data_IF_121588689187
#
_entry.id   IF_121588689187
#
_cell.length_a   1.000
_cell.length_b   1.000
_cell.length_c   1.000
_cell.angle_alpha   90.00
_cell.angle_beta   90.00
_cell.angle_gamma   90.00
#
_symmetry.space_group_name_H-M   'P 1'
#
loop_
_entity.id
_entity.type
_entity.pdbx_description
1 polymer ?
#
# COMPACT_ATOMS: atom_id res chain seq x y z
N UNK A 1 -36.49 37.60 -32.28
CA UNK A 1 -35.78 37.06 -31.42
C UNK A 1 -35.54 35.74 -31.48
N UNK A 2 -34.25 35.44 -31.25
CA UNK A 2 -33.63 34.07 -30.50
C UNK A 2 -32.34 33.77 -30.84
N UNK A 3 -31.11 34.48 -30.19
CA UNK A 3 -29.68 33.88 -30.39
C UNK A 3 -29.44 33.96 -28.63
N UNK A 4 -29.52 33.03 -28.15
CA UNK A 4 -28.82 32.82 -26.82
C UNK A 4 -28.67 31.42 -26.19
N UNK A 5 -28.32 30.42 -27.02
CA UNK A 5 -28.18 29.07 -26.80
C UNK A 5 -26.74 28.25 -27.05
N UNK A 6 -26.64 29.34 -27.91
CA UNK A 6 -25.21 28.31 -28.84
C UNK A 6 -23.44 28.69 -27.77
N UNK A 7 -23.77 30.31 -26.79
CA UNK A 7 -22.14 30.12 -26.31
C UNK A 7 -22.22 29.58 -25.04
N UNK A 8 -23.27 28.56 -24.76
CA UNK A 8 -23.31 27.90 -23.11
C UNK A 8 -22.26 26.60 -23.14
N UNK A 9 -22.86 25.76 -24.51
CA UNK A 9 -21.74 24.78 -24.86
C UNK A 9 -21.19 24.50 -25.42
N UNK A 10 -20.08 25.26 -25.60
CA UNK A 10 -18.66 25.58 -26.10
C UNK A 10 -17.55 26.12 -25.00
N UNK A 11 -18.47 26.24 -23.94
CA UNK A 11 -17.56 26.85 -22.73
C UNK A 11 -17.24 25.69 -22.05
N UNK A 12 -18.67 24.66 -22.13
CA UNK A 12 -18.79 23.74 -20.74
C UNK A 12 -17.47 22.14 -21.89
N UNK A 13 -17.46 22.21 -22.45
CA UNK A 13 -16.63 21.49 -23.82
C UNK A 13 -15.18 22.08 -23.89
N UNK A 14 -14.95 23.02 -24.10
CA UNK A 14 -13.41 23.61 -23.52
C UNK A 14 -12.33 23.47 -21.89
N UNK A 15 -14.25 23.71 -21.05
CA UNK A 15 -13.55 23.27 -19.51
C UNK A 15 -13.34 21.87 -19.29
N UNK A 16 -13.66 20.66 -20.21
CA UNK A 16 -13.72 19.46 -20.19
C UNK A 16 -12.30 18.84 -21.30
N UNK A 17 -12.01 19.42 -22.09
CA UNK A 17 -11.05 19.28 -23.12
C UNK A 17 -9.22 19.77 -22.42
N UNK A 18 -9.71 20.48 -21.51
CA UNK A 18 -8.21 20.89 -20.67
C UNK A 18 -7.80 19.79 -19.52
N UNK A 19 -9.45 19.24 -19.28
CA UNK A 19 -8.59 18.35 -18.13
C UNK A 19 -8.39 16.75 -18.68
N UNK A 20 -8.76 16.64 -19.81
CA UNK A 20 -8.16 15.69 -20.13
C UNK A 20 -6.77 15.38 -20.61
N UNK A 21 -6.31 16.34 -20.58
CA UNK A 21 -4.92 16.69 -20.98
C UNK A 21 -4.24 16.56 -19.93
N UNK A 22 -4.70 16.99 -18.87
CA UNK A 22 -4.44 17.33 -17.71
C UNK A 22 -4.26 15.62 -16.68
N UNK A 23 -5.04 15.37 -16.95
CA UNK A 23 -5.55 13.44 -16.79
C UNK A 23 -4.46 12.58 -17.17
N UNK A 24 -4.07 13.31 -18.29
CA UNK A 24 -2.83 11.96 -18.87
C UNK A 24 -1.72 12.29 -18.72
N UNK A 25 -1.15 13.77 -18.06
CA UNK A 25 0.04 13.93 -17.68
C UNK A 25 0.21 13.64 -16.22
N UNK A 26 -1.19 12.92 -15.24
CA UNK A 26 -1.01 12.84 -14.03
C UNK A 26 -0.78 11.14 -13.39
N UNK A 27 -0.54 10.80 -14.61
CA UNK A 27 0.38 9.31 -14.70
C UNK A 27 1.53 9.36 -14.15
N UNK A 28 2.00 10.20 -14.07
CA UNK A 28 3.88 10.22 -13.60
C UNK A 28 4.07 10.88 -12.56
N UNK A 29 3.03 10.82 -11.41
CA UNK A 29 3.15 11.30 -9.80
C UNK A 29 4.14 10.63 -9.06
N UNK A 30 5.46 11.22 -8.56
CA UNK A 30 6.24 10.97 -8.10
C UNK A 30 7.15 10.47 -8.52
N UNK A 31 7.42 9.67 -9.88
CA UNK A 31 8.30 9.80 -10.94
C UNK A 31 8.26 10.84 -11.47
N UNK A 32 7.33 11.91 -11.60
CA UNK A 32 7.90 12.77 -12.24
C UNK A 32 8.48 13.98 -11.29
N UNK A 33 8.66 13.81 -10.45
CA UNK A 33 9.07 14.64 -9.58
C UNK A 33 11.10 14.08 -9.02
N UNK A 34 10.73 13.04 -8.84
CA UNK A 34 12.24 12.45 -8.79
C UNK A 34 12.93 12.50 -10.53
N UNK A 35 12.03 12.42 -11.39
CA UNK A 35 12.96 12.29 -12.98
C UNK A 35 12.72 14.27 -12.94
N UNK A 36 11.90 15.05 -12.41
CA UNK A 36 12.45 16.26 -12.97
C UNK A 36 13.67 16.63 -11.68
N UNK A 37 13.86 16.48 -10.76
CA UNK A 37 15.05 16.51 -9.78
C UNK A 37 16.11 16.10 -11.12
N UNK A 38 16.25 14.92 -11.51
CA UNK A 38 17.13 14.58 -12.59
C UNK A 38 17.51 14.95 -13.47
N UNK A 39 16.33 15.18 -14.45
CA UNK A 39 16.41 16.34 -15.66
C UNK A 39 16.69 17.86 -15.23
N UNK A 40 16.05 18.25 -13.85
CA UNK A 40 17.34 19.04 -13.25
C UNK A 40 18.51 19.52 -13.92
N UNK A 41 19.62 18.43 -13.73
CA UNK A 41 20.99 18.05 -13.77
C UNK A 41 21.31 18.26 -15.44
N UNK A 42 20.17 18.00 -16.20
CA UNK A 42 20.72 17.09 -17.16
C UNK A 42 20.25 18.26 -18.65
N UNK A 43 19.12 18.86 -18.45
CA UNK A 43 18.68 20.12 -19.54
C UNK A 43 18.03 21.82 -18.77
N UNK A 44 18.96 22.15 -18.76
CA UNK A 44 18.49 23.49 -18.12
C UNK A 44 17.66 24.34 -19.58
N UNK A 45 15.91 23.97 -19.44
CA UNK A 45 15.83 24.54 -20.55
C UNK A 45 14.46 25.63 -19.80
N UNK A 46 14.33 27.39 -19.81
CA UNK A 46 13.45 27.97 -18.57
C UNK A 46 12.32 27.76 -18.97
N UNK A 47 11.40 27.10 -20.36
CA UNK A 47 10.43 26.81 -19.86
C UNK A 47 9.65 25.84 -19.50
N UNK A 48 9.99 24.81 -19.56
CA UNK A 48 9.96 22.89 -19.05
C UNK A 48 9.81 23.44 -17.05
N UNK A 49 10.46 24.24 -16.57
CA UNK A 49 10.74 25.16 -14.90
C UNK A 49 9.40 25.77 -14.31
N UNK A 50 8.76 26.51 -15.54
CA UNK A 50 7.40 26.66 -15.21
C UNK A 50 6.14 26.57 -15.05
N UNK A 51 6.01 25.24 -16.44
CA UNK A 51 4.79 24.22 -16.26
C UNK A 51 4.84 23.43 -15.18
N UNK A 52 6.43 22.61 -15.13
CA UNK A 52 6.19 21.77 -13.53
C UNK A 52 5.99 22.43 -12.67
N UNK A 53 6.49 23.50 -12.25
CA UNK A 53 6.02 24.48 -10.96
C UNK A 53 4.46 24.46 -10.41
N UNK A 54 4.09 24.70 -11.48
CA UNK A 54 2.20 25.03 -12.03
C UNK A 54 1.82 23.32 -12.17
N UNK A 55 1.84 22.94 -12.24
CA UNK A 55 1.48 20.91 -12.34
C UNK A 55 1.50 20.69 -10.32
N UNK A 56 2.82 20.90 -9.77
CA UNK A 56 3.39 20.50 -8.50
C UNK A 56 2.62 21.64 -7.72
N UNK A 57 2.10 22.65 -7.84
CA UNK A 57 1.28 23.79 -6.87
C UNK A 57 -0.21 23.57 -7.22
N UNK A 58 -0.79 22.81 -8.10
CA UNK A 58 -2.02 21.75 -8.12
C UNK A 58 -2.19 20.97 -7.44
N UNK A 59 -0.91 19.85 -7.87
CA UNK A 59 -1.46 19.00 -6.80
C UNK A 59 -0.85 19.01 -5.07
N UNK A 60 -0.30 19.68 -4.93
CA UNK A 60 -0.21 20.42 -3.84
C UNK A 60 -1.06 21.06 -2.90
N UNK A 61 -2.27 22.14 -3.91
CA UNK A 61 -3.63 22.66 -4.12
C UNK A 61 -4.93 21.43 -3.54
N UNK A 62 -4.68 20.64 -4.64
CA UNK A 62 -6.11 19.90 -4.86
C UNK A 62 -5.58 18.55 -4.64
N UNK A 63 -4.56 17.82 -4.54
CA UNK A 63 -4.54 16.65 -3.98
C UNK A 63 -4.14 16.39 -2.32
N UNK A 64 -3.11 17.24 -1.89
CA UNK A 64 -2.61 16.97 -1.19
C UNK A 64 -3.06 18.23 0.29
N UNK A 65 -3.98 17.70 0.88
CA UNK A 65 -4.95 18.67 1.18
C UNK A 65 -4.49 18.72 2.91
N UNK A 66 -4.74 20.07 3.60
CA UNK A 66 -4.24 20.20 4.38
C UNK A 66 -5.34 20.48 5.50
N UNK A 67 -6.85 19.74 5.30
CA UNK A 67 -7.55 20.70 5.47
C UNK A 67 -9.63 19.54 5.12
N UNK A 68 -9.26 19.36 4.14
CA UNK A 68 -10.46 18.48 3.46
C UNK A 68 -11.09 17.27 3.69
N UNK A 69 -12.15 17.49 3.66
CA UNK A 69 -13.93 16.84 4.05
C UNK A 69 -13.38 15.51 2.91
N UNK A 70 -13.24 13.94 3.00
CA UNK A 70 -13.28 13.24 2.23
C UNK A 70 -14.78 12.94 1.99
N UNK A 71 -15.07 13.30 0.99
CA UNK A 71 -16.47 13.04 0.06
C UNK A 71 -17.16 11.30 0.32
N UNK A 72 -16.32 10.68 -0.01
CA UNK A 72 -16.66 9.18 0.20
C UNK A 72 -15.99 8.29 1.44
N UNK A 73 -16.58 8.25 2.64
CA UNK A 73 -16.40 7.67 3.82
C UNK A 73 -16.02 6.39 3.96
N UNK A 74 -15.40 5.29 4.00
CA UNK A 74 -15.96 3.88 4.36
C UNK A 74 -17.00 3.66 5.06
N UNK A 75 -17.03 3.63 5.88
CA UNK A 75 -18.38 3.84 7.12
C UNK A 75 -19.65 3.54 6.35
N UNK A 76 -20.00 4.76 4.80
CA UNK A 76 -21.51 4.86 4.86
C UNK A 76 -21.49 3.48 3.52
N UNK A 77 -20.25 2.92 2.98
CA UNK A 77 -20.51 1.95 2.03
C UNK A 77 -21.19 0.53 2.98
N UNK A 78 -20.22 0.30 4.29
CA UNK A 78 -20.49 -0.62 5.24
C UNK A 78 -22.11 -0.44 5.65
N UNK A 79 -22.49 0.79 6.26
CA UNK A 79 -23.68 0.89 6.48
C UNK A 79 -24.34 0.73 5.80
N UNK A 80 -24.69 1.19 4.06
CA UNK A 80 -25.59 0.41 3.43
C UNK A 80 -25.32 -0.84 3.18
N UNK A 81 -24.18 -1.70 3.64
CA UNK A 81 -24.46 -3.26 3.05
C UNK A 81 -24.46 -3.53 4.70
N UNK A 82 -24.86 -3.56 5.80
CA UNK A 82 -26.03 -3.80 7.11
C UNK A 82 -27.09 -3.45 6.54
N UNK A 83 -27.47 -2.21 6.01
CA UNK A 83 -28.70 -1.95 5.40
C UNK A 83 -29.43 -3.07 4.29
N UNK A 84 -28.92 -2.98 3.61
CA UNK A 84 -28.88 -3.85 2.22
C UNK A 84 -28.47 -5.23 2.03
N UNK A 85 -27.73 -5.96 3.01
CA UNK A 85 -26.98 -6.83 2.34
C UNK A 85 -26.90 -8.04 3.91
N UNK A 86 -26.12 -7.26 4.54
CA UNK A 86 -26.45 -8.00 5.95
C UNK A 86 -27.30 -7.96 7.24
N UNK A 87 -28.47 -8.27 6.68
CA UNK A 87 -29.78 -7.60 7.70
C UNK A 87 -29.91 -8.01 9.30
N UNK A 88 -29.33 -9.29 9.15
CA UNK A 88 -29.85 -10.38 10.49
C UNK A 88 -28.30 -10.74 10.88
N UNK A 89 -27.58 -9.45 11.53
CA UNK A 89 -26.27 -9.24 12.31
C UNK A 89 -25.01 -10.05 11.88
N UNK A 90 -25.21 -10.61 10.56
CA UNK A 90 -23.54 -10.82 10.32
C UNK A 90 -22.09 -10.32 10.47
N UNK A 91 -22.37 -8.86 10.37
CA UNK A 91 -21.71 -8.19 10.59
C UNK A 91 -21.16 -7.80 12.26
N UNK A 92 -22.34 -8.33 12.80
CA UNK A 92 -22.11 -7.97 14.52
C UNK A 92 -21.06 -9.15 14.75
N UNK A 93 -20.40 -7.99 16.07
CA UNK A 93 -19.59 -9.03 16.32
C UNK A 93 -18.24 -9.34 15.34
N UNK A 94 -17.59 -9.34 14.41
CA UNK A 94 -16.74 -9.25 13.28
C UNK A 94 -15.30 -9.44 14.91
N UNK A 95 -14.38 -10.10 14.23
CA UNK A 95 -13.30 -9.84 14.74
C UNK A 95 -12.34 -8.41 15.00
N UNK A 96 -11.98 -8.29 15.72
CA UNK A 96 -10.92 -7.24 15.88
C UNK A 96 -8.96 -6.90 14.79
N UNK A 97 -9.34 -8.04 14.56
CA UNK A 97 -8.04 -8.39 13.88
C UNK A 97 -8.02 -8.83 12.47
N UNK A 98 -7.67 -8.50 11.42
CA UNK A 98 -6.59 -8.85 9.66
C UNK A 98 -5.66 -8.86 9.24
N UNK A 99 -5.43 -10.01 8.98
CA UNK A 99 -4.65 -10.43 8.13
C UNK A 99 -5.12 -10.14 6.43
N UNK A 100 -4.17 -8.89 5.64
CA UNK A 100 -4.02 -9.09 3.99
C UNK A 100 -3.00 -9.64 3.70
N UNK A 101 -3.41 -11.16 3.13
CA UNK A 101 -2.13 -11.65 2.07
C UNK A 101 -2.48 -11.97 1.08
N UNK A 102 -1.23 -11.21 0.43
CA UNK A 102 -0.76 -11.41 -1.11
C UNK A 102 -0.41 -13.11 -1.84
N UNK A 103 -1.36 -13.32 -1.92
CA UNK A 103 -1.56 -14.96 -2.03
C UNK A 103 -2.56 -15.61 -3.08
N UNK A 104 -3.01 -16.40 -3.83
CA UNK A 104 -3.64 -16.76 -4.79
C UNK A 104 -5.00 -17.72 -3.70
N UNK A 105 -3.66 -18.58 -2.99
CA UNK A 105 -4.16 -19.70 -2.36
C UNK A 105 -4.16 -19.67 -1.10
N UNK A 106 -5.08 -18.47 -0.41
CA UNK A 106 -5.23 -18.64 1.00
C UNK A 106 -6.06 -19.14 1.83
N UNK A 107 -6.15 -20.23 0.99
CA UNK A 107 -7.10 -21.44 1.95
C UNK A 107 -5.32 -22.61 2.18
N UNK A 108 -4.93 -22.75 1.02
CA UNK A 108 -3.63 -23.25 1.31
C UNK A 108 -3.03 -23.21 2.44
N UNK A 109 -2.88 -21.95 3.18
CA UNK A 109 -2.16 -21.84 4.16
C UNK A 109 -2.90 -21.68 5.20
N UNK A 110 -4.28 -21.42 5.20
CA UNK A 110 -5.20 -22.04 6.55
C UNK A 110 -5.35 -23.46 6.63
N UNK A 111 -4.90 -24.15 5.72
CA UNK A 111 -5.05 -25.82 6.02
C UNK A 111 -3.85 -26.28 6.59
N UNK A 112 -2.91 -25.29 6.10
CA UNK A 112 -1.13 -25.60 6.49
C UNK A 112 -0.91 -25.33 8.09
N UNK A 113 -1.90 -24.35 8.55
CA UNK A 113 -1.65 -23.89 9.94
C UNK A 113 -3.47 -24.84 10.66
N UNK A 114 -3.48 -25.83 10.25
CA UNK A 114 -4.70 -27.01 10.85
C UNK A 114 -5.99 -26.02 10.81
N UNK A 115 -6.36 -25.43 10.17
CA UNK A 115 -7.79 -24.68 10.33
C UNK A 115 -8.50 -26.05 8.79
N UNK A 116 -9.65 -26.15 9.74
CA UNK A 116 -10.44 -27.07 8.49
C UNK A 116 -11.69 -26.14 8.28
N UNK A 117 -12.18 -26.40 7.07
CA UNK A 117 -13.25 -25.68 6.26
C UNK A 117 -14.51 -25.30 7.18
N UNK A 118 -14.97 -26.08 8.49
CA UNK A 118 -15.64 -25.75 9.62
C UNK A 118 -15.17 -24.27 10.20
N UNK A 119 -14.06 -24.37 10.06
CA UNK A 119 -13.82 -22.85 10.87
C UNK A 119 -14.19 -21.58 10.55
N UNK A 120 -14.00 -21.44 8.82
CA UNK A 120 -13.69 -20.04 8.29
C UNK A 120 -15.27 -20.36 7.43
N UNK A 121 -15.93 -19.37 7.13
CA UNK A 121 -16.32 -18.73 6.15
C UNK A 121 -16.19 -17.61 5.49
N UNK A 122 -16.61 -17.66 4.12
CA UNK A 122 -16.60 -16.22 2.84
C UNK A 122 -17.52 -15.28 3.72
N UNK A 123 -16.96 -14.24 3.85
CA UNK A 123 -18.18 -13.06 3.77
C UNK A 123 -18.21 -12.20 2.38
N UNK A 124 -19.41 -12.47 1.85
CA UNK A 124 -19.73 -11.79 0.23
C UNK A 124 -20.64 -10.31 0.54
N UNK A 125 -19.63 -9.48 0.38
CA UNK A 125 -19.45 -8.33 0.78
C UNK A 125 -20.15 -7.20 -0.73
N UNK A 126 -20.39 -8.18 -1.60
CA UNK A 126 -20.82 -7.40 -3.04
C UNK A 126 -21.09 -8.40 -3.93
N UNK A 127 -21.36 -8.02 -5.16
CA UNK A 127 -21.94 -8.38 -6.43
C UNK A 127 -20.38 -9.06 -7.57
N UNK A 128 -19.62 -8.14 -6.95
CA UNK A 128 -18.58 -7.55 -8.16
C UNK A 128 -17.45 -7.78 -7.32
N UNK A 129 -17.07 -8.56 -6.13
CA UNK A 129 -16.02 -8.41 -5.13
C UNK A 129 -15.20 -9.03 -5.24
N UNK A 130 -14.14 -8.07 -5.19
CA UNK A 130 -12.38 -8.92 -5.52
C UNK A 130 -11.74 -9.08 -4.44
N UNK A 131 -12.15 -8.56 -3.19
CA UNK A 131 -12.37 -8.82 -1.85
C UNK A 131 -12.90 -10.25 -1.29
N UNK A 132 -11.92 -11.08 -1.77
CA UNK A 132 -12.22 -12.34 -1.05
C UNK A 132 -11.49 -12.36 0.61
N UNK A 133 -12.82 -12.07 1.58
CA UNK A 133 -12.71 -11.93 2.98
C UNK A 133 -13.43 -13.40 3.92
N UNK A 134 -12.54 -14.10 4.55
CA UNK A 134 -13.43 -15.19 5.28
C UNK A 134 -13.02 -14.32 7.08
N UNK A 135 -14.11 -15.09 8.06
CA UNK A 135 -14.05 -14.90 8.86
C UNK A 135 -13.63 -16.45 9.44
N UNK A 136 -12.88 -16.08 10.45
CA UNK A 136 -11.88 -17.45 10.36
C UNK A 136 -11.67 -17.30 12.47
N UNK A 137 -12.86 -18.50 12.85
CA UNK A 137 -12.93 -18.99 14.02
C UNK A 137 -11.26 -20.09 14.34
N UNK A 138 -11.09 -19.73 15.86
CA UNK A 138 -9.69 -20.58 16.23
C UNK A 138 -10.50 -20.92 17.48
N UNK A 139 -9.88 -22.43 17.78
CA UNK A 139 -10.14 -23.23 19.24
C UNK A 139 -9.48 -22.60 20.28
N UNK A 140 -8.11 -21.80 20.15
CA UNK A 140 -7.90 -21.20 21.15
C UNK A 140 -7.33 -19.70 20.48
N UNK A 141 -7.19 -18.20 21.33
CA UNK A 141 -6.60 -17.68 20.86
C UNK A 141 -7.77 -16.46 19.81
N UNK A 142 -7.63 -15.60 19.75
CA UNK A 142 -8.50 -14.60 19.03
C UNK A 142 -9.07 -14.86 17.44
N UNK A 143 -10.38 -14.84 17.32
CA UNK A 143 -10.79 -15.08 15.79
C UNK A 143 -10.00 -13.76 15.17
N UNK A 144 -9.83 -13.87 13.73
CA UNK A 144 -9.68 -13.04 13.05
C UNK A 144 -10.23 -12.97 11.42
N UNK A 145 -9.63 -11.89 10.33
CA UNK A 145 -10.32 -11.88 9.60
C UNK A 145 -9.23 -12.13 8.58
N UNK A 146 -9.37 -12.72 7.49
CA UNK A 146 -8.22 -13.16 6.70
C UNK A 146 -8.77 -12.65 5.18
N UNK A 147 -8.30 -11.62 4.60
CA UNK A 147 -8.68 -10.93 3.45
C UNK A 147 -7.31 -10.95 2.11
N UNK A 148 -7.83 -11.79 0.88
CA UNK A 148 -6.84 -12.10 0.03
C UNK A 148 -6.37 -10.44 -0.60
N UNK A 149 -4.98 -10.25 -0.25
CA UNK A 149 -4.46 -9.13 -0.94
C UNK A 149 -5.01 -8.56 -1.93
N UNK A 150 -5.37 -7.74 -2.85
CA UNK A 150 -5.64 -6.91 -4.09
C UNK A 150 -4.02 -5.88 -4.20
N UNK A 151 -3.06 -6.39 -5.39
CA UNK A 151 -2.04 -6.05 -5.63
C UNK A 151 -1.80 -4.20 -5.96
N UNK A 152 -0.84 -3.74 -5.30
CA UNK A 152 -0.85 -2.13 -5.53
C UNK A 152 -1.46 -1.53 -4.42
N UNK A 153 -1.25 0.05 -4.33
CA UNK A 153 -1.56 1.33 -3.72
C UNK A 153 -2.79 1.05 -3.56
N UNK A 154 -4.03 1.16 -4.45
CA UNK A 154 -5.27 1.32 -4.54
C UNK A 154 -6.05 -0.03 -3.90
N UNK A 155 -5.86 -1.32 -4.29
CA UNK A 155 -6.08 -2.30 -3.42
C UNK A 155 -6.49 -2.15 -2.00
N UNK A 156 -4.72 -2.37 -1.70
CA UNK A 156 -4.60 -2.52 -0.45
C UNK A 156 -4.92 -1.08 0.28
N UNK A 157 -5.18 0.22 0.10
CA UNK A 157 -6.10 0.82 0.86
C UNK A 157 -7.66 0.57 1.05
N UNK A 158 -8.36 0.54 -0.32
CA UNK A 158 -9.57 -0.02 -0.39
C UNK A 158 -9.97 -1.18 1.00
N UNK A 159 -8.47 -1.86 0.70
CA UNK A 159 -9.08 -3.04 1.57
C UNK A 159 -9.36 -3.12 3.49
N UNK A 160 -8.02 -2.08 3.48
CA UNK A 160 -8.07 -1.56 4.54
C UNK A 160 -8.77 -0.67 5.26
N UNK A 161 -9.59 0.21 4.26
CA UNK A 161 -10.54 0.99 4.37
C UNK A 161 -11.55 0.67 5.11
N UNK A 162 -12.04 -1.01 4.07
CA UNK A 162 -13.21 -1.64 4.09
C UNK A 162 -13.34 -2.14 5.73
N UNK A 163 -12.24 -2.83 6.01
CA UNK A 163 -12.10 -3.61 7.08
C UNK A 163 -12.34 -3.11 8.51
N UNK A 164 -11.21 -1.20 8.44
CA UNK A 164 -11.50 -0.52 9.11
C UNK A 164 -13.12 -0.28 9.72
N UNK A 165 -14.23 0.00 8.59
CA UNK A 165 -15.58 0.08 8.45
C UNK A 165 -16.09 -1.19 9.07
N UNK A 166 -15.74 -2.34 9.42
CA UNK A 166 -16.16 -3.54 9.44
C UNK A 166 -15.57 -3.63 11.48
N UNK A 167 -15.03 -2.61 11.82
CA UNK A 167 -14.76 -2.68 13.00
C UNK A 167 -13.11 -2.84 13.08
N UNK A 168 -12.25 -3.64 12.41
CA UNK A 168 -11.02 -4.04 12.61
C UNK A 168 -10.09 -2.78 13.05
N UNK A 169 -9.48 -3.21 14.36
CA UNK A 169 -8.47 -2.26 15.23
C UNK A 169 -7.25 -2.46 14.87
N UNK A 170 -6.54 -3.91 13.81
CA UNK A 170 -4.93 -4.21 14.17
C UNK A 170 -4.98 -4.64 11.89
N UNK A 171 -4.31 -4.51 11.30
CA UNK A 171 -4.28 -5.20 10.11
C UNK A 171 -2.83 -5.40 9.84
N UNK A 172 -2.12 -6.96 9.43
CA UNK A 172 -1.06 -7.24 9.42
C UNK A 172 -1.50 -7.24 7.80
N UNK A 173 -0.24 -7.37 7.12
CA UNK A 173 -0.27 -7.27 5.77
C UNK A 173 0.82 -8.36 5.29
N UNK A 174 0.58 -9.20 4.80
CA UNK A 174 1.64 -10.21 4.43
C UNK A 174 1.83 -10.22 3.17
N UNK A 175 3.20 -10.00 2.63
CA UNK A 175 3.51 -10.34 1.11
C UNK A 175 5.04 -10.45 0.54
N UNK A 176 5.46 -10.13 -1.02
CA UNK A 176 6.58 -10.24 -1.71
C UNK A 176 7.17 -8.99 -1.76
N UNK A 177 8.29 -8.78 -2.11
CA UNK A 177 9.01 -8.13 -2.17
C UNK A 177 10.70 -8.46 -3.15
N UNK A 178 10.88 -7.10 -3.60
CA UNK A 178 11.97 -7.20 -4.75
C UNK A 178 13.11 -6.79 -3.91
N UNK A 179 14.40 -7.28 -3.67
CA UNK A 179 15.24 -6.79 -2.57
C UNK A 179 16.07 -5.99 -3.65
N UNK A 180 17.10 -5.09 -2.73
CA UNK A 180 17.66 -3.68 -3.74
C UNK A 180 19.06 -3.77 -2.78
N UNK A 181 19.47 -4.08 -3.73
CA UNK A 181 21.48 -4.47 -3.37
C UNK A 181 21.95 -5.23 -2.64
N UNK A 182 22.71 -5.77 -1.75
CA UNK A 182 22.90 -6.91 -0.77
C UNK A 182 22.72 -6.55 0.37
N UNK A 183 21.65 -5.47 1.14
CA UNK A 183 21.82 -5.01 2.68
C UNK A 183 20.90 -6.15 3.25
N UNK A 184 19.44 -6.77 2.88
CA UNK A 184 18.81 -7.75 2.83
C UNK A 184 19.28 -9.30 2.48
N UNK A 185 19.40 -10.46 3.73
CA UNK A 185 19.41 -11.51 3.27
C UNK A 185 18.32 -12.53 3.01
N UNK A 186 18.53 -13.28 1.75
CA UNK A 186 17.27 -14.00 1.29
C UNK A 186 16.82 -15.30 2.20
N UNK A 187 15.35 -15.22 2.18
CA UNK A 187 14.27 -15.97 2.61
C UNK A 187 14.23 -16.18 4.32
N UNK A 188 14.65 -14.74 4.95
CA UNK A 188 14.20 -13.96 5.97
C UNK A 188 12.88 -13.19 5.54
N UNK A 189 11.92 -13.03 6.62
CA UNK A 189 10.59 -12.16 6.93
C UNK A 189 11.27 -11.04 7.19
N UNK A 190 10.69 -10.02 6.40
CA UNK A 190 11.14 -8.47 6.76
C UNK A 190 9.87 -7.97 7.35
N UNK A 191 10.47 -7.55 8.41
CA UNK A 191 9.60 -6.50 8.77
C UNK A 191 9.75 -4.83 8.81
N UNK A 192 8.54 -4.56 8.00
CA UNK A 192 9.03 -2.85 7.58
C UNK A 192 8.82 -2.03 8.40
N UNK A 193 10.18 -1.23 8.79
CA UNK A 193 10.18 -0.44 9.66
C UNK A 193 9.39 0.83 9.21
N UNK A 194 9.17 1.28 7.79
CA UNK A 194 8.80 2.28 7.11
C UNK A 194 8.88 2.01 5.40
N UNK A 195 8.37 2.91 4.82
CA UNK A 195 7.82 2.36 3.15
C UNK A 195 8.16 4.16 3.07
N UNK A 196 8.71 4.58 1.68
CA UNK A 196 8.76 5.71 0.82
C UNK A 196 7.22 5.37 -0.24
N UNK A 197 6.68 6.30 0.09
CA UNK A 197 5.46 7.17 -0.01
C UNK A 197 5.40 6.82 -1.78
N UNK A 198 4.77 6.20 -3.14
CA UNK A 198 4.02 6.65 -4.13
C UNK A 198 2.77 7.42 -3.95
N UNK A 199 2.60 7.89 -5.29
CA UNK A 199 1.77 8.92 -5.56
C UNK A 199 0.60 9.00 -4.65
N UNK A 200 -0.35 7.13 -4.74
CA UNK A 200 -1.57 7.08 -4.17
C UNK A 200 -1.32 7.86 -2.17
N UNK A 201 -0.27 6.72 -1.58
CA UNK A 201 0.20 7.30 -0.53
C UNK A 201 0.11 8.29 -0.41
N UNK A 202 0.91 9.50 -1.46
CA UNK A 202 0.75 10.80 -0.97
C UNK A 202 -0.58 11.85 -1.07
N UNK A 203 -1.39 10.75 -1.72
CA UNK A 203 -2.54 11.05 -1.41
C UNK A 203 -3.75 10.85 -0.81
N UNK A 204 -3.31 10.01 0.23
CA UNK A 204 -4.01 9.36 1.55
C UNK A 204 -3.09 10.26 2.59
N UNK A 205 -1.91 11.23 2.78
CA UNK A 205 -1.24 11.75 3.44
C UNK A 205 -2.01 12.87 4.18
N UNK A 206 -2.28 13.04 5.46
CA UNK A 206 -2.22 14.41 5.96
C UNK A 206 -1.21 14.88 6.31
N UNK A 207 -1.04 15.99 5.76
CA UNK A 207 -0.30 17.32 6.33
C UNK A 207 -0.27 17.74 7.70
N UNK A 208 0.50 17.13 8.15
CA UNK A 208 0.62 17.81 10.16
C UNK A 208 1.20 19.23 9.69
N UNK A 209 2.26 18.90 9.24
CA UNK A 209 3.04 20.47 8.48
C UNK A 209 3.07 20.54 6.80
N UNK A 210 3.61 22.00 6.68
CA UNK A 210 3.99 22.55 5.33
C UNK A 210 4.75 21.35 4.70
N UNK A 211 5.32 21.03 5.49
CA UNK A 211 6.09 19.55 4.52
C UNK A 211 5.78 18.23 4.14
N UNK A 212 5.58 17.84 2.99
CA UNK A 212 5.74 16.59 2.30
C UNK A 212 6.64 15.40 3.63
N UNK A 213 5.70 14.68 4.33
CA UNK A 213 6.69 13.77 4.95
C UNK A 213 6.11 12.46 3.39
N UNK A 214 7.80 12.15 2.72
CA UNK A 214 7.89 11.40 1.91
C UNK A 214 8.14 9.98 2.77
N UNK A 215 7.99 9.48 4.09
CA UNK A 215 8.20 8.33 4.46
C UNK A 215 6.42 8.08 5.79
N UNK A 216 6.17 6.80 5.42
CA UNK A 216 5.07 6.49 5.60
C UNK A 216 5.35 5.47 6.87
N UNK A 217 5.14 5.26 7.77
CA UNK A 217 5.30 4.16 9.03
C UNK A 217 4.24 3.63 9.92
N UNK A 218 4.65 2.13 9.89
CA UNK A 218 3.46 1.38 10.90
C UNK A 218 3.11 1.70 12.21
N UNK A 219 2.36 0.55 12.87
CA UNK A 219 2.15 0.78 14.30
C UNK A 219 3.00 0.34 14.90
N UNK A 220 4.11 1.26 15.62
CA UNK A 220 4.81 1.45 16.30
C UNK A 220 5.05 0.31 16.89
N UNK A 221 3.57 0.12 17.81
CA UNK A 221 3.29 -0.81 18.86
C UNK A 221 2.94 -1.83 18.68
N UNK A 222 2.31 -2.61 17.20
CA UNK A 222 1.76 -3.69 16.47
C UNK A 222 3.65 -4.07 16.11
N UNK A 223 4.03 -3.65 15.65
CA UNK A 223 5.49 -3.98 14.65
C UNK A 223 6.60 -4.08 16.43
N UNK A 224 6.50 -3.49 17.19
CA UNK A 224 6.94 -4.40 18.61
C UNK A 224 6.31 -6.01 19.42
N UNK A 225 5.14 -5.56 19.12
CA UNK A 225 4.49 -7.06 18.81
C UNK A 225 4.76 -8.35 18.26
N UNK A 226 4.81 -8.00 16.98
CA UNK A 226 5.54 -8.72 16.30
C UNK A 226 6.98 -9.25 16.24
N UNK A 227 8.06 -8.34 16.32
CA UNK A 227 9.34 -8.02 16.95
C UNK A 227 9.83 -9.32 17.99
N UNK A 228 8.79 -9.63 18.85
CA UNK A 228 8.94 -10.10 19.97
C UNK A 228 8.27 -11.78 19.23
N UNK A 229 7.51 -11.81 18.75
CA UNK A 229 6.61 -12.67 18.40
C UNK A 229 7.68 -13.80 17.72
N UNK A 230 8.19 -13.34 16.70
CA UNK A 230 8.98 -13.32 15.65
C UNK A 230 11.04 -14.27 16.68
N UNK A 231 11.10 -13.41 17.91
CA UNK A 231 12.58 -13.32 18.34
C UNK A 231 13.74 -12.82 17.61
N UNK A 232 15.05 -12.71 18.10
CA UNK A 232 16.05 -11.79 17.52
C UNK A 232 16.27 -12.74 16.80
N UNK A 233 16.92 -12.60 15.39
CA UNK A 233 18.08 -13.20 14.39
C UNK A 233 16.52 -13.77 13.64
N UNK A 234 15.35 -13.55 13.80
CA UNK A 234 15.05 -14.39 13.21
C UNK A 234 14.14 -13.39 11.44
N UNK A 235 14.28 -12.49 11.62
CA UNK A 235 13.77 -11.35 10.27
C UNK A 235 14.83 -10.48 10.35
N UNK A 236 14.40 -9.47 9.49
CA UNK A 236 15.66 -8.38 9.38
C UNK A 236 14.49 -7.26 9.30
N UNK A 237 14.74 -6.41 9.61
CA UNK A 237 13.98 -4.76 9.75
C UNK A 237 14.60 -3.78 8.43
N UNK A 238 13.96 -3.92 7.63
CA UNK A 238 14.39 -3.08 6.44
C UNK A 238 13.32 -1.32 6.12
N UNK A 239 13.72 -0.94 5.34
CA UNK A 239 13.27 0.03 4.64
C UNK A 239 12.89 -0.12 3.28
N UNK A 240 11.34 -0.07 3.02
CA UNK A 240 10.52 -0.33 1.41
C UNK A 240 10.70 0.86 0.91
N UNK A 241 10.11 0.90 -0.24
CA UNK A 241 9.75 1.77 -1.92
C UNK A 241 8.36 1.01 -2.13
N UNK A 242 7.29 1.91 -1.89
CA UNK A 242 6.10 1.30 -2.81
C UNK A 242 6.23 1.55 -3.81
N UNK A 243 5.77 1.23 -4.84
CA UNK A 243 6.07 1.80 -6.71
C UNK A 243 4.27 1.18 -6.88
N UNK A 244 3.96 2.11 -7.31
CA UNK A 244 2.46 1.79 -7.69
C UNK A 244 2.41 1.05 -9.16
N UNK A 245 3.38 0.69 -9.55
CA UNK A 245 3.73 -0.34 -11.22
C UNK A 245 4.67 -1.13 -11.17
N UNK A 246 3.89 -2.55 -11.11
CA UNK A 246 5.33 -4.23 -11.27
C UNK A 246 6.14 -3.76 -12.62
N UNK A 247 5.50 -3.60 -13.37
CA UNK A 247 5.80 -3.41 -15.03
C UNK A 247 6.37 -2.30 -15.39
N UNK A 248 7.58 -2.50 -16.11
CA UNK A 248 7.86 -1.18 -16.45
C UNK A 248 8.73 0.39 -16.29
N UNK A 249 9.08 -0.41 -14.67
CA UNK A 249 9.66 -0.10 -13.94
C UNK A 249 11.23 0.80 -14.40
N UNK A 250 10.84 2.52 -14.21
CA UNK A 250 12.20 3.14 -14.82
C UNK A 250 13.62 2.94 -14.36
N UNK A 251 14.71 2.49 -15.35
CA UNK A 251 16.01 1.93 -15.15
C UNK A 251 16.84 2.73 -14.05
N UNK A 252 16.37 4.19 -14.30
CA UNK A 252 16.92 5.42 -13.57
C UNK A 252 16.34 5.19 -11.94
N UNK A 253 15.26 5.13 -11.83
CA UNK A 253 14.39 4.64 -10.34
C UNK A 253 15.02 3.74 -9.98
N UNK A 254 15.42 2.56 -10.37
CA UNK A 254 16.21 1.14 -9.61
C UNK A 254 17.93 1.70 -9.68
N UNK A 255 18.69 2.13 -10.74
CA UNK A 255 20.00 3.06 -10.13
C UNK A 255 20.30 3.80 -8.86
N UNK A 256 19.07 4.49 -8.87
CA UNK A 256 18.74 5.68 -7.61
C UNK A 256 18.85 5.03 -6.24
N UNK A 257 18.11 4.12 -6.12
CA UNK A 257 17.45 2.81 -5.45
C UNK A 257 18.97 2.11 -4.20
N UNK A 258 19.60 2.02 -5.51
CA UNK A 258 20.70 0.78 -5.77
C UNK A 258 22.03 1.63 -5.35
N UNK A 259 22.04 2.51 -5.90
CA UNK A 259 23.77 3.65 -6.22
C UNK A 259 23.18 4.99 -6.10
N UNK A 260 22.38 5.54 -6.66
CA UNK A 260 21.91 7.17 -6.38
C UNK A 260 22.83 7.73 -4.99
N UNK A 261 22.81 8.80 -5.33
CA UNK A 261 23.05 10.24 -4.24
C UNK A 261 21.72 10.38 -3.37
N UNK A 262 21.00 10.51 -4.26
CA UNK A 262 19.53 11.02 -3.03
C UNK A 262 19.72 10.33 -1.71
N UNK A 263 20.26 9.08 -1.68
CA UNK A 263 20.14 8.69 -0.36
C UNK A 263 21.51 8.23 0.45
N UNK A 264 22.07 9.19 -0.08
CA UNK A 264 23.41 9.44 0.55
C UNK A 264 23.59 9.82 1.92
N UNK A 265 22.27 10.69 2.30
CA UNK A 265 22.30 11.21 3.88
C UNK A 265 20.59 11.06 4.32
N UNK A 266 19.78 10.04 3.80
CA UNK A 266 18.96 9.27 3.72
C UNK A 266 18.76 8.03 4.01
N UNK A 267 17.22 7.02 4.67
CA UNK A 267 17.80 6.09 5.17
C UNK A 267 17.73 5.02 3.45
N UNK A 268 18.30 4.63 2.77
CA UNK A 268 18.41 3.72 1.30
C UNK A 268 17.30 2.51 1.78
N UNK A 269 16.50 2.65 0.85
CA UNK A 269 15.21 1.17 0.80
C UNK A 269 15.96 0.33 0.62
N UNK A 270 15.92 -1.01 0.94
CA UNK A 270 16.31 -2.46 0.89
C UNK A 270 14.88 -3.16 0.49
N UNK A 271 14.56 -2.76 -0.06
CA UNK A 271 13.36 -3.34 -0.77
C UNK A 271 12.45 -2.74 -1.43
N UNK A 272 11.47 -3.06 -2.67
CA UNK A 272 10.21 -2.41 -3.42
C UNK A 272 9.57 -3.58 -3.41
N UNK A 273 8.09 -2.88 -3.04
CA UNK A 273 6.89 -3.43 -3.36
C UNK A 273 5.44 -2.32 -3.66
N UNK A 274 4.33 -2.78 -3.19
CA UNK A 274 3.24 -1.48 -4.05
C UNK A 274 2.23 -1.48 -2.69
N UNK A 275 2.58 -1.74 -1.93
CA UNK A 275 1.56 -2.11 -1.10
C UNK A 275 1.38 -0.87 0.51
N UNK A 276 2.92 -1.18 1.17
CA UNK A 276 3.40 -0.71 2.60
C UNK A 276 2.81 0.81 2.94
N UNK A 277 3.35 1.15 2.08
CA UNK A 277 3.06 3.09 2.45
C UNK A 277 1.58 3.45 2.31
N UNK A 278 1.04 2.85 1.60
CA UNK A 278 -0.74 3.45 1.40
C UNK A 278 -1.76 2.31 2.86
N UNK A 279 -0.95 1.31 2.22
CA UNK A 279 -1.77 0.52 4.08
C UNK A 279 -1.22 1.64 5.45
N UNK A 280 -0.04 2.03 5.31
CA UNK A 280 0.18 2.86 7.27
C UNK A 280 -0.92 4.46 6.61
N UNK A 281 -0.81 4.98 5.67
CA UNK A 281 -1.18 6.40 5.32
C UNK A 281 -3.02 6.00 5.44
N UNK A 282 -3.81 4.98 4.70
CA UNK A 282 -4.82 4.56 5.14
C UNK A 282 -5.22 4.20 6.46
N UNK A 283 -4.18 3.18 7.44
CA UNK A 283 -4.47 3.17 8.70
C UNK A 283 -4.54 4.42 9.99
N UNK A 284 -3.89 5.02 8.95
CA UNK A 284 -3.56 6.36 10.10
C UNK A 284 -4.14 7.31 10.09
N UNK A 285 -5.11 7.76 8.49
CA UNK A 285 -6.19 8.13 8.66
C UNK A 285 -7.71 7.38 9.68
N UNK A 286 -7.65 6.42 9.44
CA UNK A 286 -8.71 5.22 10.21
C UNK A 286 -8.28 5.07 11.72
N UNK A 287 -7.33 5.76 12.16
CA UNK A 287 -6.67 5.53 13.68
C UNK A 287 -6.71 3.73 14.12
N UNK A 288 -6.59 3.25 12.78
CA UNK A 288 -6.18 1.65 13.28
C UNK A 288 -4.55 1.56 13.39
N UNK A 289 -4.31 0.52 13.75
CA UNK A 289 -2.71 -0.19 13.58
C UNK A 289 -2.80 -1.09 12.40
N UNK A 290 -1.58 -0.67 12.15
CA UNK A 290 -0.98 -1.58 10.51
C UNK A 290 0.57 -2.26 10.78
N UNK A 291 0.72 -3.00 10.24
CA UNK A 291 2.21 -3.27 10.19
C UNK A 291 2.33 -4.53 8.62
N UNK A 292 3.27 -4.35 8.05
CA UNK A 292 3.50 -5.18 6.74
C UNK A 292 4.76 -5.94 7.00
N UNK A 293 4.60 -6.98 6.37
CA UNK A 293 5.71 -8.57 6.31
C UNK A 293 5.67 -8.89 5.58
N UNK A 294 6.97 -8.91 4.92
CA UNK A 294 7.38 -9.34 3.25
C UNK A 294 8.74 -10.29 3.37
N UNK A 295 8.34 -10.73 2.34
CA UNK A 295 9.99 -11.49 2.01
C UNK A 295 10.55 -11.25 0.34
N UNK A 296 11.98 -11.36 0.36
CA UNK A 296 11.99 -11.34 -1.13
C UNK A 296 12.20 -12.62 -2.01
N UNK A 297 11.37 -12.33 -3.39
CA UNK A 297 10.85 -13.00 -4.03
C UNK A 297 12.18 -13.24 -5.66
N UNK A 298 12.94 -11.68 -5.59
CA UNK A 298 13.77 -11.41 -6.39
C UNK A 298 14.97 -10.27 -5.69
N UNK A 299 15.80 -9.87 -6.65
CA UNK A 299 16.61 -8.90 -6.50
C UNK A 299 17.18 -7.77 -7.58
N UNK A 300 17.33 -6.87 -7.22
CA UNK A 300 18.11 -6.17 -8.15
C UNK A 300 19.75 -5.21 -7.24
N UNK A 301 20.46 -5.90 -8.17
CA UNK A 301 21.77 -5.26 -8.26
C UNK A 301 22.20 -4.50 -9.22
N UNK A 302 23.71 -3.56 -9.08
CA UNK A 302 24.11 -2.99 -9.92
C UNK A 302 25.78 -3.55 -10.07
N UNK A 303 25.62 -4.29 -11.17
CA UNK A 303 27.37 -4.88 -11.90
C UNK A 303 27.55 -4.42 -12.95
N UNK A 304 29.33 -3.93 -12.79
CA UNK A 304 29.57 -3.66 -14.21
C UNK A 304 28.86 -2.79 -15.21
N UNK A 305 28.23 -1.90 -14.43
CA UNK A 305 27.25 -0.74 -14.80
C UNK A 305 26.07 -0.96 -15.55
N UNK A 306 25.30 -1.96 -14.96
CA UNK A 306 24.27 -2.30 -15.69
C UNK A 306 23.74 -2.81 -14.28
N UNK A 307 21.99 -2.67 -14.44
CA UNK A 307 21.44 -3.37 -13.49
C UNK A 307 21.20 -4.49 -13.64
N UNK A 308 21.21 -5.39 -12.53
CA UNK A 308 20.69 -7.19 -12.74
C UNK A 308 19.50 -7.43 -12.10
N UNK A 309 18.74 -8.15 -12.96
CA UNK A 309 17.52 -8.56 -12.02
C UNK A 309 17.67 -10.32 -11.92
N UNK A 310 17.29 -10.69 -10.14
CA UNK A 310 17.51 -12.11 -10.38
C UNK A 310 16.09 -12.66 -9.79
N UNK A 311 15.71 -13.78 -9.87
CA UNK A 311 14.98 -14.42 -9.04
C UNK A 311 15.26 -15.31 -8.64
N UNK A 312 15.50 -15.78 -7.25
CA UNK A 312 15.57 -16.74 -6.31
C UNK A 312 14.67 -18.18 -5.77
N UNK A 313 15.37 -19.01 -5.74
CA UNK A 313 14.46 -20.17 -5.38
C UNK A 313 14.16 -20.28 -4.34
N UNK A 314 13.49 -18.89 -3.39
CA UNK A 314 13.51 -19.08 -2.12
C UNK A 314 11.94 -20.00 -1.90
N UNK A 315 11.55 -20.94 -1.00
CA UNK A 315 10.61 -20.99 -0.56
C UNK A 315 9.64 -20.02 -0.22
N UNK A 316 9.16 -19.29 -0.47
CA UNK A 316 8.35 -17.92 0.01
C UNK A 316 7.19 -18.32 0.41
N UNK A 317 6.43 -19.26 -0.02
CA UNK A 317 5.15 -20.22 0.65
C UNK A 317 5.77 -20.50 2.14
N UNK A 318 6.94 -21.07 2.50
CA UNK A 318 7.00 -21.33 4.10
C UNK A 318 7.42 -20.06 4.88
N UNK A 319 8.57 -19.14 4.20
CA UNK A 319 8.12 -18.11 4.86
C UNK A 319 6.97 -17.07 5.34
N UNK A 320 6.10 -17.25 3.96
CA UNK A 320 4.77 -16.36 4.32
C UNK A 320 3.72 -17.74 5.22
N UNK A 321 4.00 -18.62 5.19
CA UNK A 321 3.13 -19.22 6.18
C UNK A 321 3.64 -19.34 8.14
N UNK A 322 5.36 -19.13 8.14
CA UNK A 322 5.79 -18.24 9.34
C UNK A 322 5.24 -17.05 9.65
N UNK A 323 5.60 -16.18 8.72
CA UNK A 323 4.58 -14.49 8.52
C UNK A 323 3.39 -14.62 9.29
N UNK A 324 2.49 -15.50 8.45
CA UNK A 324 0.95 -15.96 9.31
C UNK A 324 0.43 -16.05 9.90
N UNK A 325 1.36 -17.50 10.83
CA UNK A 325 1.48 -17.98 12.49
C UNK A 325 2.45 -16.83 13.32
N UNK A 326 3.12 -16.31 13.01
CA UNK A 326 3.56 -14.86 13.87
C UNK A 326 2.36 -14.02 14.13
N UNK A 327 1.27 -13.66 12.56
CA UNK A 327 0.47 -12.74 13.16
C UNK A 327 -0.54 -12.88 14.03
N UNK A 328 -1.15 -14.45 13.73
CA UNK A 328 -2.10 -14.62 14.72
C UNK A 328 -1.51 -14.93 16.23
N UNK A 329 -0.07 -15.59 16.62
CA UNK A 329 0.10 -15.17 17.86
C UNK A 329 0.32 -13.65 18.36
N UNK A 330 0.78 -13.05 17.48
CA UNK A 330 1.02 -11.18 18.02
C UNK A 330 -1.38 -10.58 18.30
N UNK A 331 -2.03 -11.33 17.74
CA UNK A 331 -3.42 -11.27 17.92
C UNK A 331 -3.79 -11.69 19.61
N UNK A 332 -2.95 -12.51 20.13
CA UNK A 332 -3.73 -13.26 21.10
C UNK A 332 -2.63 -12.85 22.11
N UNK A 333 -1.79 -11.96 21.78
CA UNK A 333 -1.33 -10.54 23.25
C UNK A 333 -1.96 -9.52 23.76
N UNK A 334 -3.09 -8.92 23.22
CA UNK A 334 -3.39 -8.03 23.24
C UNK A 334 -5.00 -7.77 24.34
#
# INVERSE_FOLDING_TARGET
MNKNNSDKNESSKQKYAGRREILQGISVSVCGVLLAACAKQKYPTNNAQTEATEVEQYMKTHFISFDKEMLIEPKGYIDWLKENVFKHGELDNLPKHAVILHDAKVEQHLQRLGFTDSQYRELQTGSTDPNLLYVVKRNNGSDFILNRGLPGSGGIATQAAELYALGVESIIHIGTCGLIGDATEYGLPIISKCAYKDSAALMLSVLESNEINILAYPSKELNKKIQKEFGDGKYTEAIGYTIPIYYFQPKDLLEELIIGEFYSNKPRPSYIEMEAASLFETAKLMKTHAASLVVGADRYTFKDGNIMHEFYDVDSDAVKSLMFEISLRTFDTT
#
